data_IF_226426301932
#
_entry.id   IF_226426301932
#
_cell.length_a   1.000
_cell.length_b   1.000
_cell.length_c   1.000
_cell.angle_alpha   90.00
_cell.angle_beta   90.00
_cell.angle_gamma   90.00
#
_symmetry.space_group_name_H-M   'P 1'
#
loop_
_entity.id
_entity.type
_entity.pdbx_description
1 polymer ?
#
# COMPACT_ATOMS: atom_id res chain seq x y z
N UNK A 1 -5.06 9.78 11.52
CA UNK A 1 -5.28 8.18 11.31
C UNK A 1 -6.65 7.60 12.02
N UNK A 2 -6.67 6.87 10.53
CA UNK A 2 -7.86 5.98 11.26
C UNK A 2 -8.14 4.62 11.27
N UNK A 3 -7.93 4.43 12.50
CA UNK A 3 -8.09 2.76 13.35
C UNK A 3 -8.86 1.91 13.29
N UNK A 4 -8.49 0.76 12.33
CA UNK A 4 -9.55 -0.25 12.38
C UNK A 4 -9.20 -1.62 13.83
N UNK A 5 -9.58 -2.02 14.40
CA UNK A 5 -9.21 -3.58 14.53
C UNK A 5 -9.57 -4.59 14.22
N UNK A 6 -8.77 -5.29 13.64
CA UNK A 6 -9.32 -6.91 13.13
C UNK A 6 -8.18 -7.71 14.37
N UNK A 7 -9.18 -8.16 15.11
CA UNK A 7 -9.15 -9.44 15.72
C UNK A 7 -9.15 -10.67 15.98
N UNK A 8 -8.71 -11.68 15.24
CA UNK A 8 -9.27 -12.76 14.93
C UNK A 8 -9.46 -12.80 16.36
N UNK A 9 -10.92 -13.11 16.79
CA UNK A 9 -11.19 -13.89 17.97
C UNK A 9 -10.70 -14.99 18.91
N UNK A 10 -10.81 -14.99 19.82
CA UNK A 10 -11.09 -16.63 20.49
C UNK A 10 -9.61 -17.49 19.98
N UNK A 11 -9.13 -17.32 19.33
CA UNK A 11 -7.41 -18.47 19.06
C UNK A 11 -6.38 -17.15 19.38
N UNK A 12 -5.77 -17.89 21.02
CA UNK A 12 -4.71 -17.71 21.19
C UNK A 12 -3.47 -17.62 20.78
N UNK A 13 -3.42 -18.43 19.87
CA UNK A 13 -2.18 -18.46 18.71
C UNK A 13 -2.28 -17.67 17.45
N UNK A 14 -3.63 -17.17 17.19
CA UNK A 14 -3.25 -15.34 15.96
C UNK A 14 -2.82 -14.54 16.79
N UNK A 15 -2.05 -14.08 15.79
CA UNK A 15 -1.61 -12.85 16.20
C UNK A 15 -2.65 -11.43 16.25
N UNK A 16 -2.44 -10.48 16.94
CA UNK A 16 -3.00 -9.67 16.88
C UNK A 16 -2.49 -8.51 16.10
N UNK A 17 -3.99 -8.00 15.16
CA UNK A 17 -3.31 -6.90 14.03
C UNK A 17 -4.16 -5.84 13.99
N UNK A 18 -3.74 -4.87 14.15
CA UNK A 18 -4.10 -3.74 14.04
C UNK A 18 -4.65 -2.95 12.58
N UNK A 19 -5.51 -2.39 11.89
CA UNK A 19 -5.67 -2.11 11.04
C UNK A 19 -5.82 -0.47 10.51
N UNK A 20 -4.74 0.56 9.88
CA UNK A 20 -5.16 1.91 9.58
C UNK A 20 -4.29 2.48 8.54
N UNK A 21 -4.83 3.71 8.18
CA UNK A 21 -4.26 4.08 7.29
C UNK A 21 -3.58 5.26 7.48
N UNK A 22 -2.94 5.42 6.37
CA UNK A 22 -1.39 6.30 7.03
C UNK A 22 -1.80 7.79 6.86
N UNK A 23 -1.55 8.32 8.18
CA UNK A 23 -1.81 10.04 7.64
C UNK A 23 -0.83 10.99 7.44
N UNK A 24 0.76 10.34 8.04
CA UNK A 24 1.75 10.87 8.17
C UNK A 24 2.93 10.45 7.11
N UNK A 25 3.59 11.27 6.90
CA UNK A 25 4.94 11.29 5.84
C UNK A 25 5.85 9.80 6.75
N UNK A 26 5.48 10.45 7.47
CA UNK A 26 6.74 8.78 8.62
C UNK A 26 5.75 7.62 8.31
N UNK A 27 4.56 7.22 8.24
CA UNK A 27 4.02 6.18 8.16
C UNK A 27 4.12 6.16 6.88
N UNK A 28 3.88 6.76 5.90
CA UNK A 28 3.96 6.63 4.26
C UNK A 28 5.59 5.71 4.15
N UNK A 29 6.54 6.22 4.83
CA UNK A 29 8.16 5.91 4.54
C UNK A 29 7.74 4.72 5.23
N UNK A 30 7.34 4.20 6.51
CA UNK A 30 7.45 2.90 7.07
C UNK A 30 6.38 1.81 5.81
N UNK A 31 5.49 2.01 5.15
CA UNK A 31 4.84 1.45 4.03
C UNK A 31 5.75 1.11 3.33
N UNK A 32 6.06 2.25 2.72
CA UNK A 32 7.94 2.14 1.41
C UNK A 32 8.68 0.94 1.74
N UNK A 33 9.11 1.33 3.24
CA UNK A 33 10.48 0.56 3.70
C UNK A 33 10.09 -0.97 3.75
N UNK A 34 8.31 -1.49 3.84
CA UNK A 34 7.99 -2.26 4.22
C UNK A 34 7.60 -3.27 2.97
N UNK A 35 7.30 -2.28 1.70
CA UNK A 35 7.84 -2.82 0.25
C UNK A 35 8.88 -3.17 -0.37
N UNK A 36 10.13 -2.04 -0.26
CA UNK A 36 11.22 -2.76 -0.29
C UNK A 36 12.20 -3.79 -0.01
N UNK A 37 11.62 -4.21 1.51
CA UNK A 37 12.02 -5.45 2.00
C UNK A 37 11.35 -6.71 1.22
N UNK A 38 9.95 -6.71 1.05
CA UNK A 38 9.15 -7.40 0.45
C UNK A 38 10.02 -7.48 -1.20
N UNK A 39 9.38 -6.25 -2.26
CA UNK A 39 9.11 -6.54 -3.27
C UNK A 39 11.51 -6.42 -4.28
N UNK A 40 12.04 -5.60 -3.11
CA UNK A 40 12.76 -5.96 -3.95
C UNK A 40 14.31 -6.82 -3.10
N UNK A 41 14.07 -6.48 -1.75
CA UNK A 41 15.29 -7.49 -0.85
C UNK A 41 14.47 -9.07 -1.36
N UNK A 42 13.52 -9.58 -0.50
CA UNK A 42 12.87 -10.93 -0.97
C UNK A 42 12.56 -11.21 -2.01
N UNK A 43 12.26 -10.25 -3.19
CA UNK A 43 12.38 -10.78 -4.65
C UNK A 43 13.79 -11.31 -5.27
N UNK A 44 14.39 -10.50 -5.00
CA UNK A 44 15.86 -10.62 -5.35
C UNK A 44 16.03 -9.44 -6.99
N UNK A 45 15.37 -8.42 -6.46
CA UNK A 45 14.96 -7.00 -7.62
C UNK A 45 16.35 -6.22 -7.63
N UNK A 46 17.41 -6.71 -7.69
CA UNK A 46 18.86 -5.95 -7.51
C UNK A 46 18.89 -4.53 -8.26
N UNK A 47 18.09 -4.61 -9.20
CA UNK A 47 18.16 -3.36 -10.07
C UNK A 47 17.89 -2.71 -9.51
N UNK A 48 16.70 -2.59 -8.92
CA UNK A 48 15.73 -1.32 -7.74
C UNK A 48 16.10 -1.23 -6.90
N UNK A 49 17.61 -1.79 -5.87
CA UNK A 49 18.02 -1.05 -4.68
C UNK A 49 18.54 0.16 -4.80
N UNK A 50 18.06 0.71 -3.76
CA UNK A 50 18.65 2.23 -3.23
C UNK A 50 18.83 2.61 -1.52
N UNK A 51 19.54 3.59 -1.77
CA UNK A 51 20.28 3.89 -0.35
C UNK A 51 19.50 4.04 0.34
N UNK A 52 18.01 4.84 0.00
CA UNK A 52 17.37 4.91 0.96
C UNK A 52 16.51 3.45 1.49
N UNK A 53 16.33 2.45 0.86
CA UNK A 53 15.80 1.48 1.17
C UNK A 53 14.01 1.44 1.38
N UNK A 54 13.93 2.39 0.21
CA UNK A 54 12.64 2.55 0.21
C UNK A 54 11.65 2.26 -1.11
N UNK A 55 10.55 1.15 -1.45
CA UNK A 55 10.53 1.39 -2.67
C UNK A 55 8.68 2.25 -2.71
N UNK A 56 9.23 3.49 -3.82
CA UNK A 56 8.17 4.67 -3.85
C UNK A 56 8.17 4.64 -5.28
N UNK A 57 7.38 5.66 -5.56
CA UNK A 57 6.97 6.23 -7.11
C UNK A 57 5.95 7.54 -6.91
N UNK A 58 5.54 8.11 -7.60
CA UNK A 58 5.00 9.47 -7.67
C UNK A 58 3.46 9.15 -7.45
N UNK A 59 3.19 7.61 -7.63
CA UNK A 59 1.56 7.73 -6.99
C UNK A 59 1.21 7.40 -5.78
N UNK A 60 2.39 7.36 -4.85
CA UNK A 60 2.34 6.60 -3.27
C UNK A 60 1.29 8.44 -2.75
N UNK A 61 2.11 9.85 -3.56
CA UNK A 61 1.48 10.96 -2.89
C UNK A 61 -0.26 11.07 -2.98
N UNK A 62 -0.35 10.17 -4.37
CA UNK A 62 -2.10 10.28 -4.47
C UNK A 62 -2.92 9.02 -4.20
N UNK A 63 -2.22 8.17 -3.48
CA UNK A 63 -2.68 6.68 -2.50
C UNK A 63 -3.06 7.02 -1.05
N UNK A 64 -4.24 6.31 -0.73
CA UNK A 64 -4.06 5.94 0.41
C UNK A 64 -3.57 4.74 1.01
N UNK A 65 -2.68 4.52 2.10
CA UNK A 65 -2.04 3.20 2.22
C UNK A 65 -2.57 2.84 3.37
N UNK A 66 -2.72 1.73 3.71
CA UNK A 66 -3.60 0.98 4.87
C UNK A 66 -2.28 -0.16 5.33
N UNK A 67 -1.80 0.32 6.04
CA UNK A 67 -0.96 -0.03 7.13
C UNK A 67 -1.79 -1.27 8.00
N UNK A 68 -0.97 -2.45 8.32
CA UNK A 68 -1.28 -3.68 9.15
C UNK A 68 0.03 -3.84 9.66
N UNK A 69 0.05 -3.95 11.19
CA UNK A 69 0.49 -3.39 12.42
C UNK A 69 0.77 -5.04 13.15
N UNK A 70 1.23 -5.47 13.62
CA UNK A 70 1.85 -6.32 15.14
C UNK A 70 1.15 -5.54 15.98
N UNK A 71 -0.01 -6.09 16.85
CA UNK A 71 -0.10 -5.17 17.96
C UNK A 71 0.79 -5.02 18.94
N UNK A 72 1.79 -5.86 18.95
CA UNK A 72 2.60 -5.91 20.56
C UNK A 72 3.52 -5.12 19.95
N UNK A 73 4.57 -5.30 18.84
CA UNK A 73 5.83 -4.88 18.50
C UNK A 73 5.72 -3.67 17.77
N UNK A 74 4.70 -3.46 17.27
CA UNK A 74 4.11 -2.18 16.19
C UNK A 74 4.76 -2.23 15.23
N UNK A 75 5.35 -3.00 14.72
CA UNK A 75 5.68 -2.95 13.60
C UNK A 75 4.91 -3.39 12.36
N UNK A 76 5.16 -3.11 11.21
CA UNK A 76 4.47 -2.79 10.12
C UNK A 76 4.54 -4.49 9.17
N UNK A 77 3.60 -5.03 9.52
CA UNK A 77 3.73 -6.15 8.63
C UNK A 77 3.12 -6.80 7.47
N UNK A 78 2.01 -5.52 6.65
CA UNK A 78 1.50 -5.89 5.93
C UNK A 78 1.08 -4.75 5.37
N UNK A 79 0.84 -3.92 3.70
CA UNK A 79 0.21 -3.38 3.64
C UNK A 79 -0.10 -3.30 1.93
N UNK A 80 -1.19 -2.40 1.62
CA UNK A 80 -1.57 -2.26 0.15
C UNK A 80 -2.27 -0.50 0.12
N UNK A 81 -1.90 -0.12 -1.21
CA UNK A 81 -2.10 1.33 -1.74
C UNK A 81 -3.43 1.38 -2.29
N UNK A 82 -4.24 1.88 -2.08
CA UNK A 82 -5.70 1.96 -2.95
C UNK A 82 -5.75 3.91 -3.41
N UNK A 83 -6.01 3.90 -4.82
CA UNK A 83 -6.05 5.09 -5.60
C UNK A 83 -7.62 4.95 -6.05
N UNK A 84 -8.24 6.16 -5.60
CA UNK A 84 -9.66 6.70 -5.51
C UNK A 84 -9.90 6.95 -7.06
N UNK A 85 -10.85 7.33 -7.55
CA UNK A 85 -11.14 7.74 -8.76
C UNK A 85 -11.23 9.46 -8.42
N UNK A 86 -11.04 9.83 -7.67
CA UNK A 86 -10.57 11.64 -7.63
C UNK A 86 -9.10 11.56 -7.43
N UNK A 87 -8.41 10.82 -6.88
CA UNK A 87 -7.00 10.81 -7.12
C UNK A 87 -6.46 10.52 -8.51
N UNK A 88 -6.54 9.73 -8.99
CA UNK A 88 -6.85 9.09 -10.10
C UNK A 88 -6.51 10.36 -11.09
N UNK A 89 -7.81 10.89 -11.14
CA UNK A 89 -8.37 12.46 -11.78
C UNK A 89 -6.85 13.29 -11.62
N UNK A 90 -6.37 13.26 -10.29
CA UNK A 90 -6.00 14.65 -10.19
C UNK A 90 -4.57 14.12 -10.58
N UNK A 91 -3.80 12.80 -10.40
CA UNK A 91 -2.89 12.36 -11.26
C UNK A 91 -2.54 12.51 -12.49
N UNK A 92 -3.84 12.06 -13.53
CA UNK A 92 -4.29 12.26 -14.82
C UNK A 92 -4.36 10.98 -15.58
N UNK A 93 -4.15 9.65 -13.80
CA UNK A 93 -4.32 8.09 -14.90
C UNK A 93 -4.05 6.81 -13.53
N UNK A 94 -4.94 6.48 -13.47
CA UNK A 94 -4.35 4.85 -12.99
C UNK A 94 -2.89 4.71 -12.93
N UNK A 95 -2.80 3.97 -12.00
CA UNK A 95 -0.98 3.52 -12.23
C UNK A 95 -1.30 2.03 -13.30
N UNK A 96 -2.23 0.84 -13.70
CA UNK A 96 -2.49 0.27 -14.18
C UNK A 96 -2.56 0.41 -16.00
N UNK A 97 -2.68 2.04 -16.46
CA UNK A 97 -2.62 2.82 -17.47
C UNK A 97 -1.40 2.73 -18.02
N UNK A 98 -0.32 2.76 -16.96
CA UNK A 98 0.99 2.62 -17.80
C UNK A 98 1.86 1.30 -18.86
N UNK A 99 0.80 0.20 -17.99
CA UNK A 99 1.21 -1.18 -18.90
C UNK A 99 -0.12 -1.36 -20.03
N UNK A 100 -1.79 -0.93 -19.34
CA UNK A 100 -2.79 -1.35 -20.05
C UNK A 100 -3.49 -0.54 -20.88
N UNK A 101 -4.58 -0.44 -22.23
CA UNK A 101 -5.08 0.30 -22.49
C UNK A 101 -6.83 0.30 -21.63
N UNK A 102 -7.09 1.34 -20.46
CA UNK A 102 -8.07 1.27 -19.69
C UNK A 102 -9.35 1.80 -20.19
N UNK A 103 -9.18 2.42 -22.25
CA UNK A 103 -10.13 3.01 -22.48
C UNK A 103 -11.64 2.39 -22.59
N UNK A 104 -11.92 1.22 -22.43
CA UNK A 104 -13.03 0.50 -22.10
C UNK A 104 -13.57 0.71 -21.28
N UNK A 105 -13.37 1.11 -19.86
CA UNK A 105 -13.78 1.37 -18.53
C UNK A 105 -13.66 2.80 -18.24
N UNK A 106 -13.75 3.87 -19.57
CA UNK A 106 -14.06 5.05 -19.46
C UNK A 106 -15.37 5.05 -18.14
N UNK A 107 -16.50 4.82 -18.65
CA UNK A 107 -17.65 5.05 -18.71
C UNK A 107 -18.08 4.90 -16.78
N UNK A 108 -16.76 3.87 -16.47
CA UNK A 108 -16.87 3.42 -15.16
C UNK A 108 -15.75 4.33 -14.29
N UNK A 109 -14.70 5.48 -14.73
CA UNK A 109 -14.34 5.83 -14.07
C UNK A 109 -13.98 6.43 -13.17
N UNK A 110 -15.52 7.36 -12.73
CA UNK A 110 -15.60 7.99 -11.60
C UNK A 110 -16.00 6.70 -10.03
N UNK A 111 -16.15 5.95 -10.92
CA UNK A 111 -16.92 4.87 -10.08
C UNK A 111 -15.64 3.59 -9.61
N UNK A 112 -14.58 4.00 -10.30
CA UNK A 112 -13.20 2.82 -9.98
C UNK A 112 -12.74 3.02 -8.95
N UNK A 113 -12.07 2.51 -8.20
CA UNK A 113 -10.77 2.44 -7.70
C UNK A 113 -9.77 1.32 -7.85
N UNK A 114 -8.50 1.64 -7.76
CA UNK A 114 -7.43 0.71 -7.86
C UNK A 114 -6.43 0.46 -6.68
N UNK A 115 -6.53 -1.51 -6.75
CA UNK A 115 -5.80 -1.30 -5.75
C UNK A 115 -4.24 -1.98 -5.86
N UNK A 116 -3.20 -2.05 -5.31
CA UNK A 116 -2.05 -2.59 -5.75
C UNK A 116 -0.78 -2.33 -4.41
N UNK A 117 0.27 -2.93 -5.18
CA UNK A 117 1.30 -2.62 -3.95
C UNK A 117 1.10 -3.57 -2.85
N UNK A 118 -0.01 -4.85 -2.83
CA UNK A 118 -0.04 -5.38 -1.65
C UNK A 118 1.09 -6.58 -1.11
N UNK A 119 1.48 -6.12 -0.14
CA UNK A 119 2.93 -6.87 0.27
C UNK A 119 2.35 -7.44 2.13
N UNK A 120 2.96 -8.95 2.57
CA UNK A 120 3.00 -8.71 3.68
C UNK A 120 4.52 -9.63 4.04
N UNK A 121 4.57 -9.32 5.24
CA UNK A 121 6.14 -9.87 5.72
C UNK A 121 5.97 -10.59 7.14
#
# INVERSE_FOLDING_TARGET
MRLLNASADTNLASPKLTLSLASTQKEVREVQRLRYKVFIESMGLSSLKNEERLDKDEFDAYCDHLIVRDSETLKVVGTYRVMSPQAARKMGQFYSEQEFDLSRLNNLRSSIAEAGRACIH
#
